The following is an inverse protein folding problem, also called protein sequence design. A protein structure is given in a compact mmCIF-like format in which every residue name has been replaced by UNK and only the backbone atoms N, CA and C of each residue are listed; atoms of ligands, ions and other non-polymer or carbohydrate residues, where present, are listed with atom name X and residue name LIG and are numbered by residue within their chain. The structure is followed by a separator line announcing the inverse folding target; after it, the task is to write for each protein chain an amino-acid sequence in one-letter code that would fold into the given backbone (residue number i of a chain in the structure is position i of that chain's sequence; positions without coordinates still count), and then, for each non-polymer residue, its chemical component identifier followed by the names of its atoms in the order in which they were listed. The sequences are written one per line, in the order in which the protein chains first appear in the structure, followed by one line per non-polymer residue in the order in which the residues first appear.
data_IF_601049031515
#
_entry.id   IF_601049031515
#
_cell.length_a   1.000
_cell.length_b   1.000
_cell.length_c   1.000
_cell.angle_alpha   90.00
_cell.angle_beta   90.00
_cell.angle_gamma   90.00
#
_symmetry.space_group_name_H-M   'P 1'
#
loop_
_entity.id
_entity.type
_entity.pdbx_description
1 polymer ?
#
# COMPACT_ATOMS: atom_id res chain seq x y z
N UNK A 1 -4.32 -9.97 13.95
CA UNK A 1 -5.19 -9.32 13.38
C UNK A 1 -5.84 -8.48 14.36
N UNK A 2 -5.70 -7.39 14.11
CA UNK A 2 -6.42 -6.41 15.14
C UNK A 2 -7.91 -6.26 15.19
N UNK A 3 -8.34 -6.54 16.40
CA UNK A 3 -9.66 -6.07 16.70
C UNK A 3 -9.58 -5.31 17.66
N UNK A 4 -9.04 -4.11 18.17
CA UNK A 4 -8.68 -2.57 18.36
C UNK A 4 -7.90 -1.80 17.77
N UNK A 5 -7.68 -0.88 17.98
CA UNK A 5 -6.45 0.58 18.36
C UNK A 5 -5.24 -0.03 18.60
N UNK A 6 -5.35 -0.96 19.99
CA UNK A 6 -3.96 -1.33 20.77
C UNK A 6 -3.33 -2.09 19.85
N UNK A 7 -4.18 -3.16 19.40
CA UNK A 7 -3.61 -4.41 18.75
C UNK A 7 -3.35 -3.63 17.86
N UNK A 8 -3.52 -2.94 16.79
CA UNK A 8 -3.46 -2.39 15.75
C UNK A 8 -2.05 -1.89 15.75
N UNK A 9 -1.98 -0.91 16.94
CA UNK A 9 -0.62 0.08 17.15
C UNK A 9 0.81 -0.79 17.57
N UNK A 10 0.87 -2.34 18.55
CA UNK A 10 1.20 -2.92 18.41
C UNK A 10 1.97 -3.74 17.24
N UNK A 11 0.60 -4.16 15.99
CA UNK A 11 1.63 -4.69 15.24
C UNK A 11 2.23 -3.63 14.10
N UNK A 12 1.60 -2.69 13.90
CA UNK A 12 2.25 -1.69 13.02
C UNK A 12 3.84 -1.36 14.09
N UNK A 13 3.62 -1.46 14.66
CA UNK A 13 5.38 -1.65 15.41
C UNK A 13 6.22 -2.19 15.50
N UNK A 14 5.58 -3.42 15.42
CA UNK A 14 6.49 -4.47 15.09
C UNK A 14 6.71 -4.78 13.78
N UNK A 15 6.01 -4.43 12.76
CA UNK A 15 6.31 -4.06 11.16
C UNK A 15 7.54 -3.00 11.19
N UNK A 16 7.02 -2.40 11.44
CA UNK A 16 7.85 -0.61 11.12
C UNK A 16 9.35 -0.24 12.10
N UNK A 17 9.35 -1.24 13.21
CA UNK A 17 10.20 -1.30 13.90
C UNK A 17 11.05 0.17 14.98
N UNK A 18 9.71 0.57 14.79
CA UNK A 18 9.89 1.85 15.77
C UNK A 18 8.40 1.84 17.09
N UNK A 19 10.17 2.15 17.83
CA UNK A 19 9.58 1.51 19.38
C UNK A 19 9.19 3.04 20.02
N UNK A 20 8.97 3.10 21.08
CA UNK A 20 8.21 4.39 22.12
C UNK A 20 8.82 5.96 22.06
N UNK A 21 9.80 5.75 21.73
CA UNK A 21 11.09 6.71 21.69
C UNK A 21 11.11 6.95 20.90
N UNK A 22 11.08 6.57 19.11
CA UNK A 22 10.72 6.98 17.90
C UNK A 22 9.49 7.74 17.74
N UNK A 23 8.40 7.08 18.13
CA UNK A 23 7.32 7.85 18.03
C UNK A 23 6.53 7.40 18.92
N UNK A 24 5.91 8.77 19.44
CA UNK A 24 5.36 8.11 20.83
C UNK A 24 3.79 7.72 20.78
N UNK A 25 3.11 7.02 21.59
CA UNK A 25 1.71 6.22 21.68
C UNK A 25 0.84 7.06 21.02
N UNK A 26 1.06 9.11 21.51
CA UNK A 26 0.10 9.80 20.95
C UNK A 26 -0.05 9.98 19.30
N UNK A 27 1.31 10.02 19.01
CA UNK A 27 1.56 10.27 17.98
C UNK A 27 1.22 9.07 16.97
N UNK A 28 0.92 7.98 17.49
CA UNK A 28 0.94 6.85 16.66
C UNK A 28 -0.53 6.44 16.38
N UNK A 29 -0.91 6.46 18.07
CA UNK A 29 -2.62 7.01 17.65
C UNK A 29 -3.26 8.08 16.44
N UNK A 30 -2.61 9.17 16.56
CA UNK A 30 -3.22 10.11 15.55
C UNK A 30 -2.86 9.50 14.28
N UNK A 31 -1.98 8.87 14.08
CA UNK A 31 -1.70 7.91 12.82
C UNK A 31 -2.60 6.92 12.09
N UNK A 32 -3.05 6.67 13.41
CA UNK A 32 -4.32 5.72 13.65
C UNK A 32 -5.76 5.87 12.94
N UNK A 33 -5.79 7.10 13.78
CA UNK A 33 -7.29 8.26 13.77
C UNK A 33 -7.33 8.64 12.37
N UNK A 34 -6.43 9.35 12.43
CA UNK A 34 -5.85 10.00 10.48
C UNK A 34 -5.96 9.07 9.18
N UNK A 35 -5.14 7.61 9.51
CA UNK A 35 -5.62 6.44 8.43
C UNK A 35 -6.96 6.08 8.67
N UNK A 36 -7.60 6.02 9.57
CA UNK A 36 -9.48 5.52 9.29
C UNK A 36 -10.08 6.35 8.54
N UNK A 37 -9.97 8.07 9.18
CA UNK A 37 -10.44 8.74 8.50
C UNK A 37 -10.68 8.98 7.12
N UNK A 38 -9.12 8.47 6.13
CA UNK A 38 -8.88 8.76 4.99
C UNK A 38 -9.21 7.22 4.26
N UNK A 39 -9.20 6.21 4.93
CA UNK A 39 -9.90 4.92 4.83
C UNK A 39 -11.83 5.19 4.56
N UNK A 40 -12.31 5.69 5.36
CA UNK A 40 -14.10 5.80 5.34
C UNK A 40 -14.06 7.17 4.43
N UNK A 41 -13.45 7.76 4.13
CA UNK A 41 -13.37 9.27 3.56
C UNK A 41 -13.76 8.57 1.94
N UNK A 42 -12.63 7.47 1.72
CA UNK A 42 -12.68 6.98 0.37
C UNK A 42 -13.29 6.23 -0.24
N UNK A 43 -13.82 5.40 0.81
CA UNK A 43 -15.41 4.17 0.84
C UNK A 43 -16.81 4.95 0.50
N UNK A 44 -16.49 5.74 1.19
CA UNK A 44 -17.69 6.77 1.13
C UNK A 44 -18.84 6.04 2.21
N UNK A 45 -18.67 5.10 2.99
CA UNK A 45 -19.55 4.58 3.77
C UNK A 45 -19.08 5.07 5.15
N UNK A 46 -20.16 5.35 6.10
CA UNK A 46 -19.70 5.25 7.74
C UNK A 46 -20.06 4.50 8.63
N UNK A 47 -20.86 3.43 8.30
CA UNK A 47 -21.22 2.40 8.62
C UNK A 47 -19.86 1.19 8.95
N UNK A 48 -18.63 0.90 7.94
CA UNK A 48 -18.19 0.22 8.23
C UNK A 48 -17.12 0.06 9.50
N UNK A 49 -17.10 -1.54 10.17
CA UNK A 49 -16.35 -1.67 11.24
C UNK A 49 -15.09 -2.03 10.32
N UNK A 50 -13.98 -1.64 10.82
CA UNK A 50 -12.75 -1.52 10.09
C UNK A 50 -12.48 -2.63 11.08
N UNK A 51 -12.25 -3.32 11.77
CA UNK A 51 -12.08 -4.08 12.39
C UNK A 51 -12.94 -5.98 12.34
N UNK A 52 -14.11 -5.87 12.10
CA UNK A 52 -15.20 -7.00 11.64
C UNK A 52 -14.27 -7.36 10.23
N UNK A 53 -14.61 -6.82 9.62
CA UNK A 53 -14.03 -6.98 8.15
C UNK A 53 -12.23 -6.92 7.92
N UNK A 54 -11.61 -7.94 7.01
CA UNK A 54 -10.89 -8.78 7.22
C UNK A 54 -9.48 -7.68 6.67
N UNK A 55 -10.35 -7.24 5.35
CA UNK A 55 -9.97 -6.13 4.44
C UNK A 55 -9.95 -5.13 4.79
N UNK A 56 -10.86 -5.00 5.56
CA UNK A 56 -11.02 -3.46 6.38
C UNK A 56 -9.60 -3.06 7.38
N UNK A 57 -9.44 -4.49 8.03
CA UNK A 57 -8.66 -4.66 8.71
C UNK A 57 -7.03 -4.11 8.36
N UNK A 58 -6.81 -5.16 7.11
CA UNK A 58 -5.76 -5.56 6.71
C UNK A 58 -5.32 -3.69 5.78
N UNK A 59 -6.37 -2.91 4.88
CA UNK A 59 -6.07 -1.69 4.24
C UNK A 59 -6.04 -1.28 5.53
N UNK A 60 -6.53 -1.18 6.67
CA UNK A 60 -5.78 0.25 7.96
C UNK A 60 -4.73 -0.01 8.12
N UNK A 61 -4.63 -1.53 8.49
CA UNK A 61 -3.24 -1.84 8.85
C UNK A 61 -2.19 -1.15 7.62
N UNK A 62 -1.84 -1.59 6.78
CA UNK A 62 -0.89 -1.14 5.73
C UNK A 62 -1.12 0.38 5.59
N UNK A 63 -2.24 0.90 5.36
CA UNK A 63 -2.12 2.43 5.64
C UNK A 63 -2.00 3.15 6.87
N UNK A 64 -2.04 2.56 8.47
CA UNK A 64 -1.22 3.13 9.24
C UNK A 64 0.33 3.17 9.04
N UNK A 65 0.93 1.71 8.23
CA UNK A 65 2.08 1.79 8.44
C UNK A 65 2.98 2.73 7.35
N UNK A 66 2.40 3.40 5.99
CA UNK A 66 2.51 4.00 5.12
C UNK A 66 2.45 5.16 5.80
N UNK A 67 1.42 5.72 6.45
CA UNK A 67 1.32 7.23 6.77
C UNK A 67 2.52 7.39 8.32
N UNK A 68 3.07 6.08 9.31
CA UNK A 68 4.15 6.40 10.04
C UNK A 68 5.14 6.57 9.28
N UNK A 69 5.46 6.22 8.17
CA UNK A 69 6.39 6.45 7.13
C UNK A 69 6.69 8.01 6.62
N UNK A 70 5.42 8.37 5.99
CA UNK A 70 5.09 9.66 5.76
C UNK A 70 5.53 10.63 6.99
N UNK A 71 5.24 10.29 8.36
CA UNK A 71 5.36 11.39 9.50
C UNK A 71 7.03 11.26 9.94
N UNK A 72 7.36 9.80 9.72
CA UNK A 72 9.00 9.90 9.76
C UNK A 72 9.50 10.62 9.21
N UNK A 73 9.40 11.36 7.74
CA UNK A 73 9.94 11.46 6.65
C UNK A 73 10.65 10.17 5.99
N UNK A 74 10.27 9.05 5.94
CA UNK A 74 11.09 8.36 5.00
C UNK A 74 10.14 8.13 3.61
N UNK A 75 9.18 8.47 3.55
CA UNK A 75 7.99 8.97 2.70
C UNK A 75 8.06 10.06 2.16
N UNK A 76 8.80 10.63 1.12
CA UNK A 76 8.23 12.28 1.02
C UNK A 76 6.54 11.93 0.58
N UNK A 77 5.45 12.41 0.69
CA UNK A 77 4.43 12.81 0.51
C UNK A 77 3.62 14.20 1.21
N UNK A 78 3.43 15.19 0.36
CA UNK A 78 2.91 16.21 0.66
C UNK A 78 2.04 16.31 1.29
N UNK A 79 1.03 15.86 1.79
CA UNK A 79 -0.61 14.92 2.55
C UNK A 79 -0.46 13.72 2.81
N UNK A 80 -1.16 13.74 3.48
CA UNK A 80 -1.33 12.28 4.03
C UNK A 80 -2.59 11.94 3.81
N UNK A 81 -2.42 11.50 2.27
CA UNK A 81 -4.33 11.27 1.68
C UNK A 81 -3.93 9.97 0.77
N UNK A 82 -4.92 9.00 0.84
CA UNK A 82 -4.91 8.33 -0.04
C UNK A 82 -4.47 8.25 -1.58
N UNK A 83 -5.18 9.31 -1.98
CA UNK A 83 -5.12 9.81 -3.97
C UNK A 83 -3.65 10.07 -4.08
N UNK A 84 -3.12 10.87 -3.06
CA UNK A 84 -1.63 11.50 -3.30
C UNK A 84 -0.62 10.24 -3.14
N UNK A 85 -1.22 9.33 -2.54
CA UNK A 85 -0.07 8.04 -2.60
C UNK A 85 0.03 7.32 -3.68
N UNK A 86 -1.25 7.38 -4.34
CA UNK A 86 -1.46 6.49 -5.25
C UNK A 86 -0.59 7.48 -6.48
N UNK A 87 -0.85 8.54 -6.65
CA UNK A 87 0.25 9.57 -7.51
C UNK A 87 1.52 8.89 -7.71
N UNK A 88 2.11 9.01 -6.06
CA UNK A 88 3.74 9.41 -6.29
C UNK A 88 4.00 7.68 -6.33
N UNK A 89 3.39 6.74 -6.36
CA UNK A 89 3.86 5.21 -6.29
C UNK A 89 5.22 4.76 -6.71
N UNK A 90 5.06 5.64 -7.89
CA UNK A 90 6.72 5.26 -8.51
C UNK A 90 8.24 6.08 -8.00
N UNK A 91 7.69 6.53 -6.46
CA UNK A 91 9.07 7.19 -5.67
C UNK A 91 9.30 6.22 -4.44
N UNK A 92 8.36 4.93 -4.00
CA UNK A 92 8.65 4.23 -3.67
C UNK A 92 9.93 3.02 -3.25
N UNK A 93 10.78 3.11 -2.14
CA UNK A 93 10.93 1.89 -2.29
C UNK A 93 10.98 0.27 -2.35
N UNK A 94 11.11 -0.36 -3.27
CA UNK A 94 10.69 -1.57 -3.39
C UNK A 94 10.04 -2.03 -1.79
N UNK A 95 10.48 -2.03 -0.81
CA UNK A 95 10.26 -2.29 0.69
C UNK A 95 8.66 -1.77 0.53
N UNK A 96 8.76 -0.34 0.32
CA UNK A 96 7.15 0.22 0.46
C UNK A 96 6.02 -0.04 -0.79
N UNK A 97 6.57 -0.27 -1.46
CA UNK A 97 5.77 -1.08 -2.83
C UNK A 97 5.27 -1.92 -2.66
N UNK A 98 6.11 -2.63 -2.11
CA UNK A 98 5.24 -4.05 -1.00
C UNK A 98 4.19 -3.77 0.09
N UNK A 99 4.39 -2.61 -0.07
CA UNK A 99 3.06 -2.11 1.59
C UNK A 99 2.14 -1.40 0.74
N UNK A 100 2.12 -0.62 -0.61
CA UNK A 100 1.41 -0.17 -1.42
C UNK A 100 0.65 -1.27 -1.49
N UNK A 101 0.99 -2.06 -2.29
CA UNK A 101 0.27 -2.97 -3.35
C UNK A 101 -0.52 -4.25 -2.23
N UNK A 102 -0.31 -4.63 -1.10
CA UNK A 102 -1.19 -5.11 0.21
C UNK A 102 -1.40 -4.29 0.27
N UNK A 103 -1.75 -2.87 0.89
CA UNK A 103 -2.76 -1.87 0.95
C UNK A 103 -3.68 -2.07 -0.05
N UNK A 104 -3.75 -1.81 -1.81
CA UNK A 104 -4.37 -1.65 -2.87
C UNK A 104 -4.85 -2.30 -2.70
N UNK A 105 -4.08 -4.12 -2.35
CA UNK A 105 -5.36 -5.30 -2.90
C UNK A 105 -6.41 -5.43 -2.04
N UNK A 106 -6.16 -5.25 -0.16
CA UNK A 106 -7.05 -5.48 0.89
C UNK A 106 -8.39 -4.65 0.27
N UNK A 107 -7.92 -2.79 0.13
CA UNK A 107 -8.72 -1.96 -0.64
C UNK A 107 -9.32 -1.93 -1.22
N UNK A 108 -9.38 -2.61 -2.36
CA UNK A 108 -10.41 -3.02 -3.99
C UNK A 108 -11.04 -3.93 -3.53
N UNK A 109 -10.58 -5.14 -2.59
CA UNK A 109 -11.33 -5.90 -2.34
C UNK A 109 -12.70 -5.42 -0.89
N UNK A 110 -12.57 -4.43 -0.34
CA UNK A 110 -14.01 -4.16 0.38
C UNK A 110 -14.41 -3.51 -0.89
N UNK A 111 -13.86 -2.63 -1.58
CA UNK A 111 -15.27 -2.06 -2.76
C UNK A 111 -15.93 -3.06 -3.28
N UNK A 112 -16.00 -4.54 -3.31
CA UNK A 112 -16.41 -5.55 -4.12
C UNK A 112 -15.86 -5.90 -5.44
N UNK A 113 -14.72 -5.29 -5.68
CA UNK A 113 -13.50 -5.50 -6.41
C UNK A 113 -13.13 -6.94 -6.49
N UNK A 114 -12.94 -7.30 -7.43
CA UNK A 114 -12.41 -8.89 -7.22
C UNK A 114 -11.11 -8.68 -6.94
N UNK A 115 -9.75 -9.61 -6.20
CA UNK A 115 -8.88 -8.86 -5.96
C UNK A 115 -8.08 -9.17 -7.00
N UNK A 116 -7.33 -8.09 -7.83
CA UNK A 116 -6.52 -7.39 -8.71
C UNK A 116 -5.08 -8.02 -8.51
N UNK A 117 -5.37 -9.57 -8.86
CA UNK A 117 -4.19 -10.44 -8.78
C UNK A 117 -2.77 -10.01 -9.85
N UNK A 118 -1.81 -9.80 -9.41
CA UNK A 118 -0.43 -9.48 -9.85
C UNK A 118 -0.26 -10.20 -11.09
N UNK A 119 -1.21 -9.50 -12.32
CA UNK A 119 -0.39 -9.85 -13.57
C UNK A 119 0.97 -9.60 -13.25
N UNK A 120 2.21 -9.89 -13.12
CA UNK A 120 3.30 -10.02 -13.47
C UNK A 120 3.67 -11.00 -14.75
N UNK A 121 3.26 -10.19 -15.78
CA UNK A 121 4.60 -9.76 -17.23
C UNK A 121 4.01 -8.86 -18.24
N UNK A 122 4.97 -7.94 -18.37
CA UNK A 122 5.84 -8.33 -19.25
C UNK A 122 6.50 -7.34 -19.61
N UNK A 123 7.80 -8.34 -18.84
CA UNK A 123 9.27 -7.61 -19.52
C UNK A 123 9.33 -8.17 -21.20
N UNK A 124 9.21 -6.75 -22.15
CA UNK A 124 9.61 -6.93 -23.51
C UNK A 124 11.02 -7.63 -23.55
N UNK A 125 11.43 -8.73 -23.39
CA UNK A 125 13.08 -8.96 -23.77
C UNK A 125 12.90 -8.37 -25.15
N UNK A 126 12.92 -7.02 -25.34
CA UNK A 126 13.94 -6.81 -26.81
C UNK A 126 14.01 -8.15 -27.89
N UNK A 127 12.84 -7.98 -28.61
CA UNK A 127 13.32 -8.53 -30.15
C UNK A 127 14.02 -7.06 -30.99
N UNK A 128 15.19 -6.96 -30.63
CA UNK A 128 16.35 -6.46 -32.03
C UNK A 128 15.73 -7.91 -33.19
N UNK A 129 15.26 -7.71 -34.03
CA UNK A 129 14.99 -8.14 -35.43
C UNK A 129 16.32 -7.29 -36.17
N UNK A 130 17.48 -8.00 -36.06
CA UNK A 130 18.28 -7.71 -36.75
C UNK A 130 18.35 -7.98 -38.00
N UNK A 131 17.79 -7.13 -39.03
CA UNK A 131 17.97 -7.61 -40.53
C UNK A 131 19.56 -7.99 -41.16
N UNK A 132 19.08 -8.88 -41.41
CA UNK A 132 20.72 -9.49 -41.66
C UNK A 132 19.93 -10.40 -43.43
N UNK A 133 20.01 -8.93 -44.47
CA UNK A 133 19.57 -9.93 -46.25
C UNK A 133 21.02 -10.75 -46.42
N UNK A 134 21.45 -12.25 -46.52
CA UNK A 134 21.56 -12.79 -47.47
C UNK A 134 21.29 -14.21 -47.85
N UNK A 135 20.82 -14.61 -48.93
CA UNK A 135 21.43 -15.42 -50.08
C UNK A 135 21.01 -16.98 -49.45
N UNK A 136 20.47 -17.86 -50.46
CA UNK A 136 20.32 -19.15 -51.51
C UNK A 136 19.36 -20.32 -50.99
N UNK A 137 18.07 -20.45 -51.49
CA UNK A 137 18.01 -21.82 -52.53
C UNK A 137 16.91 -22.29 -52.54
N UNK A 138 16.10 -22.26 -53.38
CA UNK A 138 15.47 -23.38 -54.06
C UNK A 138 13.88 -23.63 -54.29
N UNK A 139 13.47 -23.37 -54.69
CA UNK A 139 12.22 -24.66 -55.97
C UNK A 139 11.38 -23.28 -57.09
#
# INVERSE_FOLDING_TARGET
MAVDDNTLKAEVRALTDYGVTIISDDDLQEVVDLSKRELLADIGTQEVDLYDDLNAERALFWLSCIFLKVKSGEIYAPSFSISELSVRQSNFTERHGIWMDNFRKHYRAMDGGAPVGHTKSNRPDRAYGFDNSATSNGL
#
